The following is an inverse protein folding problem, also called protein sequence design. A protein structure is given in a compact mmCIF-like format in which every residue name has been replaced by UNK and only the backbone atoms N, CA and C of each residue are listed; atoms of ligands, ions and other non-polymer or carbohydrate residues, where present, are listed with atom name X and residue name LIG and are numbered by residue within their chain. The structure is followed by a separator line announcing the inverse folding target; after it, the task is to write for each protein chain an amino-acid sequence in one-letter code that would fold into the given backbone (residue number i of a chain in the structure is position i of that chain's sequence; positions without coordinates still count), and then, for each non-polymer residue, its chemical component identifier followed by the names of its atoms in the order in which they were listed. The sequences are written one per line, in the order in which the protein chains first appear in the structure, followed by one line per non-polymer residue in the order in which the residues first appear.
data_IF_014536849891
#
_entry.id   IF_014536849891
#
_cell.length_a   1.000
_cell.length_b   1.000
_cell.length_c   1.000
_cell.angle_alpha   90.00
_cell.angle_beta   90.00
_cell.angle_gamma   90.00
#
_symmetry.space_group_name_H-M   'P 1'
#
loop_
_entity.id
_entity.type
_entity.pdbx_description
1 polymer ?
#
# COMPACT_ATOMS: atom_id res chain seq x y z
N UNK A 1 -25.82 0.20 53.87
CA UNK A 1 -25.60 1.39 53.04
C UNK A 1 -23.95 1.46 51.92
N UNK A 2 -23.25 0.72 52.74
CA UNK A 2 -21.60 0.94 52.09
C UNK A 2 -21.53 0.13 50.24
N UNK A 3 -22.20 -0.81 50.41
CA UNK A 3 -22.10 -1.59 49.28
C UNK A 3 -22.86 -0.91 47.77
N UNK A 4 -23.54 0.29 48.26
CA UNK A 4 -24.65 0.79 47.25
C UNK A 4 -23.65 1.97 46.34
N UNK A 5 -22.54 2.15 47.33
CA UNK A 5 -21.05 3.07 46.94
C UNK A 5 -20.21 2.57 45.94
N UNK A 6 -19.89 1.23 45.87
CA UNK A 6 -18.81 0.90 45.22
C UNK A 6 -19.76 0.15 43.33
N UNK A 7 -20.90 0.40 43.79
CA UNK A 7 -21.58 -0.42 42.72
C UNK A 7 -21.97 0.85 41.72
N UNK A 8 -21.93 2.10 42.30
CA UNK A 8 -22.29 3.76 41.58
C UNK A 8 -20.90 3.90 40.93
N UNK A 9 -19.39 3.73 41.21
CA UNK A 9 -17.83 3.78 40.81
C UNK A 9 -18.21 3.04 39.76
N UNK A 10 -18.27 1.98 39.52
CA UNK A 10 -17.93 0.54 39.15
C UNK A 10 -18.68 1.34 37.37
N UNK A 11 -19.76 1.51 37.48
CA UNK A 11 -20.49 2.05 36.08
C UNK A 11 -20.03 3.27 35.34
N UNK A 12 -19.62 4.28 36.63
CA UNK A 12 -18.91 5.41 35.96
C UNK A 12 -17.66 5.10 35.61
N UNK A 13 -16.78 4.50 35.74
CA UNK A 13 -15.93 3.68 34.79
C UNK A 13 -16.10 3.15 33.51
N UNK A 14 -16.80 2.68 33.22
CA UNK A 14 -17.58 1.31 32.16
C UNK A 14 -17.90 2.87 31.00
N UNK A 15 -18.31 3.91 31.32
CA UNK A 15 -18.67 5.09 30.54
C UNK A 15 -17.77 6.47 30.19
N UNK A 16 -16.38 5.87 30.27
CA UNK A 16 -15.51 6.74 29.52
C UNK A 16 -15.20 6.52 28.24
N UNK A 17 -15.43 8.29 27.28
CA UNK A 17 -15.33 8.46 26.05
C UNK A 17 -14.16 7.62 25.80
N UNK A 18 -13.75 6.59 25.00
CA UNK A 18 -12.13 6.97 24.52
C UNK A 18 -11.95 7.94 23.67
N UNK A 19 -11.66 9.11 24.17
CA UNK A 19 -11.58 9.72 23.59
C UNK A 19 -10.32 9.55 22.75
N UNK A 20 -10.36 9.04 21.37
CA UNK A 20 -9.43 9.29 20.10
C UNK A 20 -9.05 10.29 19.73
N UNK A 21 -7.41 10.35 20.54
CA UNK A 21 -6.95 11.88 19.76
C UNK A 21 -7.33 12.02 18.27
N UNK A 22 -7.18 12.74 17.67
CA UNK A 22 -7.65 13.55 16.29
C UNK A 22 -6.58 12.68 15.46
N UNK A 23 -6.82 12.13 14.92
CA UNK A 23 -5.46 10.88 13.76
C UNK A 23 -4.75 12.25 13.47
N UNK A 24 -3.52 12.17 13.36
CA UNK A 24 -2.43 13.22 13.23
C UNK A 24 -2.31 13.55 11.54
N UNK A 25 -1.66 15.18 11.25
CA UNK A 25 -2.41 15.24 9.59
C UNK A 25 -1.08 14.29 8.74
N UNK A 26 -0.12 13.80 8.90
CA UNK A 26 0.93 13.29 8.51
C UNK A 26 -0.02 11.77 8.19
N UNK A 27 -0.61 10.88 8.80
CA UNK A 27 -1.55 10.08 8.93
C UNK A 27 -2.53 9.94 7.47
N UNK A 28 -2.79 11.36 6.66
CA UNK A 28 -3.61 11.49 5.55
C UNK A 28 -2.40 12.10 4.68
N UNK A 29 -0.97 12.35 4.48
CA UNK A 29 -0.15 12.27 3.56
C UNK A 29 0.62 10.98 2.93
N UNK A 30 0.44 9.83 3.86
CA UNK A 30 1.09 8.70 3.13
C UNK A 30 0.68 8.12 2.33
N UNK A 31 0.99 7.98 0.96
CA UNK A 31 0.85 6.96 -0.29
C UNK A 31 0.50 5.88 0.27
N UNK A 32 -0.55 5.07 -0.15
CA UNK A 32 -1.05 3.80 -0.13
C UNK A 32 -0.01 2.78 -0.42
N UNK A 33 0.06 1.59 0.56
CA UNK A 33 1.06 1.17 0.73
C UNK A 33 0.38 -0.21 -0.62
N UNK A 34 -0.60 -0.34 -1.25
CA UNK A 34 -1.25 -0.62 -2.49
C UNK A 34 -1.58 -0.07 -3.31
N UNK A 35 -0.99 0.29 -4.70
CA UNK A 35 -1.81 0.98 -5.64
C UNK A 35 -2.67 0.33 -6.87
N UNK A 36 -2.82 -1.07 -7.26
CA UNK A 36 -3.20 -1.83 -7.70
C UNK A 36 -3.42 -3.10 -7.49
N UNK A 37 -4.35 -3.84 -7.54
CA UNK A 37 -4.19 -5.52 -7.59
C UNK A 37 -5.35 -6.15 -8.54
N UNK A 38 -4.43 -7.53 -8.79
CA UNK A 38 -5.29 -8.68 -9.55
C UNK A 38 -5.02 -9.89 -9.02
N UNK A 39 -6.26 -10.54 -8.96
CA UNK A 39 -6.43 -11.81 -9.07
C UNK A 39 -6.09 -12.77 -10.28
N UNK A 40 -5.17 -13.81 -9.97
CA UNK A 40 -5.20 -14.71 -10.74
C UNK A 40 -6.51 -15.69 -11.38
N UNK A 41 -6.57 -15.41 -13.27
CA UNK A 41 -8.13 -16.39 -12.94
C UNK A 41 -8.36 -17.71 -12.46
N UNK A 42 -7.20 -18.34 -12.11
CA UNK A 42 -7.48 -19.22 -11.50
C UNK A 42 -7.67 -19.29 -9.78
N UNK A 43 -7.50 -18.02 -9.49
CA UNK A 43 -7.67 -17.54 -8.25
C UNK A 43 -6.39 -18.23 -7.37
N UNK A 44 -5.18 -18.96 -7.81
CA UNK A 44 -4.81 -19.03 -6.69
C UNK A 44 -3.17 -17.98 -6.55
N UNK A 45 -3.23 -16.80 -7.19
CA UNK A 45 -2.36 -15.94 -6.93
C UNK A 45 -2.98 -14.50 -6.84
N UNK A 46 -2.26 -13.56 -6.15
CA UNK A 46 -2.83 -11.87 -6.13
C UNK A 46 -1.08 -11.42 -6.31
N UNK A 47 -1.59 -10.41 -7.39
CA UNK A 47 -0.62 -9.91 -8.21
C UNK A 47 -0.41 -8.28 -7.69
N UNK A 48 0.31 -7.27 -7.12
CA UNK A 48 -0.32 -6.13 -6.32
C UNK A 48 0.70 -5.43 -6.92
N UNK A 49 0.50 -3.90 -7.39
CA UNK A 49 1.32 -2.80 -7.51
C UNK A 49 1.51 -2.15 -5.88
N UNK A 50 2.83 -2.07 -5.39
CA UNK A 50 2.70 -1.53 -4.17
C UNK A 50 3.69 -0.27 -4.04
N UNK A 51 3.70 0.68 -2.94
CA UNK A 51 4.52 1.04 -2.81
C UNK A 51 5.49 0.77 -1.39
N UNK A 52 7.06 0.65 -1.14
CA UNK A 52 7.42 0.72 -0.02
C UNK A 52 8.85 0.96 0.17
N UNK A 53 9.63 0.91 1.20
CA UNK A 53 10.53 1.55 1.02
C UNK A 53 10.75 2.82 0.04
N UNK A 54 10.24 3.41 0.04
CA UNK A 54 10.21 4.82 -0.62
C UNK A 54 10.30 4.20 -2.44
N UNK A 55 9.90 3.20 -3.02
CA UNK A 55 10.54 2.83 -4.21
C UNK A 55 8.88 2.22 -4.57
N UNK A 56 8.26 2.23 -6.19
CA UNK A 56 7.31 0.96 -6.27
C UNK A 56 8.02 -0.54 -6.06
N UNK A 57 6.99 -0.95 -5.92
CA UNK A 57 7.15 -2.95 -5.73
C UNK A 57 6.29 -3.75 -7.07
N UNK A 58 6.55 -4.53 -7.41
CA UNK A 58 5.66 -5.86 -8.41
C UNK A 58 5.73 -7.14 -7.09
N UNK A 59 4.96 -6.73 -6.60
CA UNK A 59 4.44 -8.60 -5.58
C UNK A 59 3.18 -9.73 -6.17
N UNK A 60 3.75 -10.86 -6.06
CA UNK A 60 2.99 -11.66 -6.36
C UNK A 60 2.17 -13.03 -5.12
N UNK A 61 1.39 -12.69 -4.38
CA UNK A 61 1.38 -13.83 -3.31
C UNK A 61 0.62 -14.77 -3.96
N UNK A 62 1.36 -15.88 -3.21
CA UNK A 62 0.34 -17.02 -3.40
C UNK A 62 -0.64 -17.16 -2.02
N UNK A 63 -2.17 -17.13 -2.58
CA UNK A 63 -3.71 -17.40 -2.16
C UNK A 63 -3.56 -18.55 -0.43
N UNK A 64 -3.18 -19.56 -0.90
CA UNK A 64 -3.28 -20.77 -0.53
C UNK A 64 -2.28 -20.50 0.20
N UNK A 65 -1.22 -20.57 0.16
CA UNK A 65 0.44 -20.61 1.16
C UNK A 65 0.26 -19.19 1.76
N UNK A 66 -0.42 -18.00 1.52
CA UNK A 66 -0.13 -17.07 2.36
C UNK A 66 1.15 -16.47 2.11
N UNK A 67 1.66 -16.73 1.15
CA UNK A 67 3.76 -16.17 1.04
C UNK A 67 3.89 -15.51 0.11
N UNK A 68 4.38 -14.59 0.27
CA UNK A 68 4.90 -13.86 -1.00
C UNK A 68 6.25 -14.88 -1.53
N UNK A 69 5.55 -14.79 -3.15
CA UNK A 69 6.27 -15.59 -4.11
C UNK A 69 7.04 -14.61 -4.99
N UNK A 70 6.75 -13.65 -4.81
CA UNK A 70 7.63 -12.43 -5.81
C UNK A 70 7.85 -11.14 -5.59
N UNK A 71 8.73 -10.60 -5.16
CA UNK A 71 9.16 -8.67 -5.13
C UNK A 71 10.00 -8.20 -5.99
N UNK A 72 9.54 -7.79 -6.89
CA UNK A 72 10.49 -6.67 -7.65
C UNK A 72 10.14 -5.26 -7.47
N UNK A 73 11.18 -4.55 -6.84
CA UNK A 73 11.56 -3.24 -6.82
C UNK A 73 11.73 -2.53 -8.12
N UNK A 74 11.17 -1.77 -8.50
CA UNK A 74 11.37 -0.60 -9.57
C UNK A 74 12.12 0.32 -9.82
N UNK A 75 13.37 0.29 -10.39
CA UNK A 75 14.37 0.79 -10.05
C UNK A 75 14.01 2.97 -10.71
N UNK A 76 15.12 3.71 -10.16
CA UNK A 76 14.85 5.06 -10.83
C UNK A 76 13.37 5.58 -10.47
N UNK A 77 13.21 6.82 -11.69
CA UNK A 77 11.46 7.57 -11.07
C UNK A 77 10.62 6.94 -11.77
N UNK A 78 10.22 5.40 -11.97
CA UNK A 78 9.30 5.15 -12.34
C UNK A 78 8.31 5.15 -11.61
N UNK A 79 7.24 5.23 -12.12
CA UNK A 79 5.88 5.31 -11.71
C UNK A 79 4.99 4.00 -12.27
N UNK A 80 4.97 2.93 -11.24
CA UNK A 80 3.92 1.95 -11.39
C UNK A 80 2.14 2.22 -11.76
N UNK A 81 1.95 1.95 -12.84
CA UNK A 81 0.21 2.23 -12.72
C UNK A 81 -0.65 1.29 -12.06
N UNK A 82 -0.79 0.17 -13.21
CA UNK A 82 -1.31 -1.10 -13.05
C UNK A 82 -0.24 -2.18 -13.22
N UNK A 83 -1.42 -3.35 -12.63
CA UNK A 83 -1.04 -4.61 -12.67
C UNK A 83 -2.28 -5.36 -13.43
N UNK A 84 -2.03 -6.90 -14.40
CA UNK A 84 -2.99 -7.55 -15.16
C UNK A 84 -2.47 -8.91 -14.78
N UNK A 85 -2.92 -10.02 -15.13
CA UNK A 85 -2.95 -10.93 -14.78
C UNK A 85 -2.96 -11.80 -16.93
N UNK A 86 -1.78 -12.18 -17.68
CA UNK A 86 -2.65 -12.83 -18.78
C UNK A 86 -2.97 -13.92 -18.90
N UNK A 87 -2.42 -14.70 -18.08
CA UNK A 87 -2.91 -16.07 -17.77
C UNK A 87 -2.80 -17.07 -15.98
N UNK A 88 -2.42 -18.38 -15.44
CA UNK A 88 -2.21 -18.11 -14.42
C UNK A 88 -0.69 -17.93 -14.02
N UNK A 89 -0.21 -17.67 -14.77
CA UNK A 89 1.32 -17.58 -14.86
C UNK A 89 1.77 -16.49 -15.18
N UNK A 90 1.56 -15.85 -15.84
CA UNK A 90 1.92 -14.55 -16.61
C UNK A 90 1.54 -13.15 -15.76
N UNK A 91 2.48 -12.41 -15.24
CA UNK A 91 1.86 -11.16 -14.77
C UNK A 91 2.08 -9.97 -15.81
N UNK A 92 1.35 -8.92 -15.77
CA UNK A 92 1.36 -7.79 -16.81
C UNK A 92 1.68 -6.54 -16.17
N UNK A 93 2.69 -5.37 -16.20
CA UNK A 93 2.58 -4.32 -15.82
C UNK A 93 2.55 -3.36 -16.29
N UNK A 94 2.34 -2.16 -16.26
CA UNK A 94 2.33 -0.53 -16.83
C UNK A 94 2.78 0.25 -16.33
N UNK A 95 4.12 0.64 -16.75
CA UNK A 95 5.24 1.70 -16.17
C UNK A 95 5.19 2.57 -17.10
N UNK A 96 5.36 3.98 -16.44
CA UNK A 96 6.17 5.16 -17.05
C UNK A 96 6.76 5.78 -16.73
N UNK A 97 7.74 6.68 -17.14
CA UNK A 97 9.02 6.95 -16.92
C UNK A 97 8.79 8.53 -17.22
N UNK A 98 9.79 9.57 -16.58
CA UNK A 98 10.08 11.23 -17.01
C UNK A 98 11.15 11.34 -17.13
N UNK A 99 11.29 12.29 -18.12
CA UNK A 99 12.32 13.01 -18.50
C UNK A 99 12.10 14.14 -18.77
N UNK A 100 12.94 15.00 -17.87
CA UNK A 100 13.32 16.46 -18.12
C UNK A 100 14.53 16.80 -19.70
N UNK A 101 14.16 16.46 -20.91
CA UNK A 101 15.29 16.84 -21.99
C UNK A 101 15.84 18.45 -21.50
N UNK A 102 17.68 18.75 -21.51
CA UNK A 102 18.25 19.63 -21.26
C UNK A 102 18.13 20.26 -23.16
N UNK A 103 18.26 21.44 -23.44
CA UNK A 103 18.63 21.81 -24.64
C UNK A 103 19.91 20.98 -25.11
N UNK A 104 19.73 20.65 -25.78
CA UNK A 104 21.46 20.34 -27.37
C UNK A 104 22.23 21.71 -26.96
N UNK A 105 23.54 21.96 -26.25
CA UNK A 105 24.58 22.89 -27.13
C UNK A 105 24.44 22.60 -28.14
N UNK A 106 23.95 23.21 -29.30
CA UNK A 106 24.64 23.10 -30.45
C UNK A 106 25.70 24.13 -30.20
N UNK A 107 27.14 23.75 -30.14
CA UNK A 107 28.12 24.80 -30.15
C UNK A 107 28.60 25.83 -30.98
N UNK A 108 27.66 26.96 -30.99
CA UNK A 108 28.59 27.76 -32.38
C UNK A 108 29.76 27.79 -32.67
N UNK A 109 29.69 27.34 -33.57
CA UNK A 109 31.13 27.33 -34.64
C UNK A 109 31.37 28.53 -35.14
#
# INVERSE_FOLDING_TARGET
MRTCAVALLALIFSAYPALADPPPVEAYGRLPAALDAALSPDGSKVALASFGDGRPHIRVIDVNRRALIFDGALEGQSRLHSVRWLDATHVSFWINWTISPRPHASGER
#
